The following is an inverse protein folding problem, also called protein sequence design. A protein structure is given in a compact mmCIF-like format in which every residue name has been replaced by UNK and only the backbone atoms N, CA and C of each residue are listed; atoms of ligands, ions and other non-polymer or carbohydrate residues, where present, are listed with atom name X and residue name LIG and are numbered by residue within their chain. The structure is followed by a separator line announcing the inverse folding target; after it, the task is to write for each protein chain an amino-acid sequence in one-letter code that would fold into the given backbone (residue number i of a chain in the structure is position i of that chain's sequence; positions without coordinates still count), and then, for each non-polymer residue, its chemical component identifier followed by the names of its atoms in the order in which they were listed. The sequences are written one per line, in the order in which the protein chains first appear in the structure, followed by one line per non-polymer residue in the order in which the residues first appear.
data_IF_889105095134
#
_entry.id   IF_889105095134
#
_cell.length_a   1.000
_cell.length_b   1.000
_cell.length_c   1.000
_cell.angle_alpha   90.00
_cell.angle_beta   90.00
_cell.angle_gamma   90.00
#
_symmetry.space_group_name_H-M   'P 1'
#
loop_
_entity.id
_entity.type
_entity.pdbx_description
1 polymer ?
#
# COMPACT_ATOMS: atom_id res chain seq x y z
N UNK A 1 11.02 -17.42 -18.29
CA UNK A 1 10.52 -16.46 -17.40
C UNK A 1 9.81 -17.77 -16.23
N UNK A 2 11.00 -17.84 -15.40
CA UNK A 2 10.81 -19.50 -14.76
C UNK A 2 9.54 -18.84 -13.68
N UNK A 3 8.78 -19.80 -13.67
CA UNK A 3 7.53 -19.11 -12.74
C UNK A 3 7.87 -19.56 -11.16
N UNK A 4 7.52 -18.46 -10.01
CA UNK A 4 8.29 -18.53 -9.07
C UNK A 4 7.13 -19.35 -7.98
N UNK A 5 5.57 -19.78 -8.63
CA UNK A 5 4.88 -20.69 -7.83
C UNK A 5 4.39 -22.16 -8.66
N UNK A 6 4.92 -23.48 -8.25
CA UNK A 6 4.51 -24.23 -8.88
C UNK A 6 2.81 -24.48 -8.79
N UNK A 7 2.25 -25.74 -9.85
CA UNK A 7 0.84 -25.51 -9.61
C UNK A 7 0.47 -26.60 -8.28
N UNK A 8 -0.68 -26.12 -7.91
CA UNK A 8 -1.06 -26.33 -6.48
C UNK A 8 -0.15 -25.21 -5.34
N UNK A 9 0.54 -24.91 -5.77
CA UNK A 9 1.82 -23.52 -4.50
C UNK A 9 0.49 -22.64 -4.27
N UNK A 10 0.49 -22.88 -2.91
CA UNK A 10 -0.15 -21.79 -2.29
C UNK A 10 0.49 -19.68 -2.48
N UNK A 11 -0.83 -19.15 -2.66
CA UNK A 11 -0.19 -17.57 -2.65
C UNK A 11 -1.35 -16.59 -1.47
N UNK A 12 -0.32 -16.15 -1.03
CA UNK A 12 -1.38 -14.95 -0.23
C UNK A 12 -0.71 -13.63 -0.35
N UNK A 13 -1.97 -12.58 -0.46
CA UNK A 13 -1.90 -11.36 -1.01
C UNK A 13 -2.80 -10.51 0.31
N UNK A 14 -2.43 -9.31 0.90
CA UNK A 14 -2.56 -8.58 1.77
C UNK A 14 -3.25 -7.72 1.03
N UNK A 15 -4.15 -6.80 1.04
CA UNK A 15 -4.81 -5.47 0.43
C UNK A 15 -5.10 -4.80 1.78
N UNK A 16 -4.84 -3.43 1.13
CA UNK A 16 -4.53 -2.74 2.59
C UNK A 16 -5.96 -1.40 2.11
N UNK A 17 -7.32 -1.48 2.74
CA UNK A 17 -8.27 -0.79 2.26
C UNK A 17 -8.33 0.92 2.74
N UNK A 18 -8.00 1.27 3.37
CA UNK A 18 -8.04 2.60 4.16
C UNK A 18 -6.98 3.98 3.31
N UNK A 19 -6.58 3.74 2.17
CA UNK A 19 -6.04 4.38 1.38
C UNK A 19 -7.38 5.41 0.81
N UNK A 20 -7.81 5.34 0.31
CA UNK A 20 -9.22 5.23 -0.34
C UNK A 20 -9.92 6.27 1.17
N UNK A 21 -9.76 6.33 2.02
CA UNK A 21 -10.53 6.76 3.43
C UNK A 21 -10.07 7.65 3.73
N UNK A 22 -8.66 8.08 3.29
CA UNK A 22 -7.87 9.30 3.41
C UNK A 22 -7.70 10.41 3.43
N UNK A 23 -8.58 11.17 4.29
CA UNK A 23 -8.76 12.72 3.75
C UNK A 23 -7.47 13.38 2.86
N UNK A 24 -8.23 14.22 1.48
CA UNK A 24 -6.99 15.16 0.76
C UNK A 24 -6.28 15.81 1.65
N UNK A 25 -5.65 16.35 1.95
CA UNK A 25 -4.65 17.58 1.76
C UNK A 25 -2.95 17.85 1.63
N UNK A 26 -2.64 19.37 1.92
CA UNK A 26 -2.02 19.97 1.43
C UNK A 26 -0.72 20.21 2.38
N UNK A 27 0.64 19.76 2.28
CA UNK A 27 1.95 20.33 2.45
C UNK A 27 2.03 19.80 4.12
N UNK A 28 1.37 18.57 4.61
CA UNK A 28 1.21 18.51 5.98
C UNK A 28 2.93 17.85 6.41
N UNK A 29 3.30 18.41 7.64
CA UNK A 29 4.61 17.76 8.01
C UNK A 29 3.80 17.02 9.25
N UNK A 30 4.30 15.57 8.79
CA UNK A 30 4.26 14.14 9.50
C UNK A 30 4.79 13.95 10.29
N UNK A 31 6.14 13.98 10.16
CA UNK A 31 7.38 13.08 11.15
C UNK A 31 8.33 14.32 11.27
N UNK A 32 8.94 14.54 12.16
CA UNK A 32 10.13 15.53 12.29
C UNK A 32 11.06 14.54 13.07
N UNK A 33 12.00 13.89 12.90
CA UNK A 33 12.97 13.08 14.32
C UNK A 33 14.64 13.51 13.76
N UNK A 34 15.38 12.98 14.80
CA UNK A 34 16.70 12.90 14.45
C UNK A 34 17.38 12.06 13.97
N UNK A 35 18.30 12.04 12.77
CA UNK A 35 18.77 10.62 12.47
C UNK A 35 19.18 10.31 13.64
N UNK A 36 19.16 8.80 13.75
CA UNK A 36 19.15 7.73 14.41
C UNK A 36 21.43 7.83 14.73
N UNK A 37 22.19 8.25 15.95
CA UNK A 37 23.50 8.66 16.02
C UNK A 37 24.03 9.79 14.92
N UNK A 38 23.44 10.75 14.47
CA UNK A 38 24.20 11.79 13.97
C UNK A 38 23.32 13.37 14.39
N UNK A 39 23.86 14.35 13.80
CA UNK A 39 23.19 15.31 14.13
C UNK A 39 21.98 15.78 13.01
N UNK A 40 21.90 15.57 12.57
CA UNK A 40 20.80 15.49 11.14
C UNK A 40 19.35 15.60 11.61
N UNK A 41 18.81 16.48 11.30
CA UNK A 41 17.38 16.40 11.85
C UNK A 41 16.55 16.24 10.03
N UNK A 42 15.65 15.22 10.08
CA UNK A 42 14.84 14.68 9.11
C UNK A 42 13.47 15.13 9.65
N UNK A 43 12.77 15.69 8.32
CA UNK A 43 11.29 16.51 8.14
C UNK A 43 10.81 15.43 6.93
N UNK A 44 9.46 15.10 7.12
CA UNK A 44 8.93 14.27 6.03
C UNK A 44 7.88 15.38 5.97
N UNK A 45 7.48 15.82 4.52
CA UNK A 45 6.14 16.39 4.36
C UNK A 45 5.02 16.29 3.18
N UNK A 46 4.47 15.84 3.22
CA UNK A 46 3.18 15.38 3.09
C UNK A 46 1.97 16.20 2.49
N UNK A 47 1.83 15.39 1.07
CA UNK A 47 0.40 16.24 0.68
C UNK A 47 -0.39 14.99 -0.20
N UNK A 48 -1.84 14.55 -0.02
CA UNK A 48 -2.25 13.92 -0.48
C UNK A 48 -3.02 14.25 -1.52
N UNK A 49 -3.60 13.47 -2.25
CA UNK A 49 -5.31 13.97 -3.51
C UNK A 49 -5.51 12.90 -3.68
N UNK A 50 -6.71 12.77 -4.27
CA UNK A 50 -7.32 11.67 -4.61
C UNK A 50 -8.04 11.82 -6.38
N UNK A 51 -6.94 11.28 -7.36
CA UNK A 51 -8.19 11.06 -8.95
C UNK A 51 -8.75 10.42 -8.55
N UNK A 52 -10.35 10.35 -8.41
CA UNK A 52 -11.50 9.51 -8.20
C UNK A 52 -11.72 9.25 -9.72
N UNK A 53 -11.85 9.66 -10.36
CA UNK A 53 -12.65 9.48 -11.75
C UNK A 53 -11.01 8.08 -12.34
N UNK A 54 -10.09 8.15 -11.80
CA UNK A 54 -8.86 7.16 -12.19
C UNK A 54 -8.52 6.41 -10.69
N UNK A 55 -9.28 6.26 -9.81
CA UNK A 55 -9.17 5.61 -8.80
C UNK A 55 -8.40 5.22 -8.20
N UNK A 56 -7.13 6.74 -8.12
CA UNK A 56 -5.81 7.34 -7.52
C UNK A 56 -6.17 7.56 -6.15
N UNK A 57 -5.20 7.22 -5.08
CA UNK A 57 -4.79 8.17 -4.00
C UNK A 57 -3.40 8.61 -4.31
N UNK A 58 -2.66 9.92 -4.16
CA UNK A 58 -1.61 10.15 -4.76
C UNK A 58 -0.88 10.92 -3.34
N UNK A 59 0.18 9.99 -2.96
CA UNK A 59 1.16 10.62 -2.13
C UNK A 59 2.30 11.56 -2.20
N UNK A 60 2.42 12.98 -2.70
CA UNK A 60 3.32 13.80 -2.71
C UNK A 60 4.23 14.34 -1.60
N UNK A 61 5.80 13.75 -1.47
CA UNK A 61 6.34 13.42 -0.46
C UNK A 61 7.46 14.26 -0.83
N UNK A 62 8.30 15.18 0.20
CA UNK A 62 9.35 15.88 0.42
C UNK A 62 10.00 15.58 1.41
N UNK A 63 10.84 15.03 1.41
CA UNK A 63 12.03 14.51 2.47
C UNK A 63 12.54 15.49 2.60
N UNK A 64 13.20 15.94 3.60
CA UNK A 64 14.07 17.22 3.46
C UNK A 64 14.72 16.96 5.05
N UNK A 65 16.40 16.49 4.84
CA UNK A 65 17.79 15.91 5.90
C UNK A 65 18.09 18.07 5.73
N UNK A 66 18.41 18.02 7.30
CA UNK A 66 19.06 19.33 7.38
C UNK A 66 20.55 18.85 8.54
N UNK A 67 21.08 19.21 7.91
CA UNK A 67 22.42 19.00 8.65
C UNK A 67 23.80 20.27 8.92
N UNK A 68 23.81 21.03 10.14
CA UNK A 68 23.80 22.35 10.45
C UNK A 68 23.19 23.49 9.71
N UNK A 69 23.70 24.22 9.21
CA UNK A 69 23.17 25.02 7.63
C UNK A 69 22.70 24.45 6.30
N UNK A 70 23.32 23.18 6.06
CA UNK A 70 23.08 22.65 5.04
C UNK A 70 21.90 21.68 4.93
N UNK A 71 20.83 22.14 3.91
CA UNK A 71 19.60 21.33 3.87
C UNK A 71 19.54 20.54 2.12
N UNK A 72 19.40 19.20 2.22
CA UNK A 72 19.35 18.54 1.68
C UNK A 72 17.28 17.92 0.98
N UNK A 73 16.90 18.52 -0.21
CA UNK A 73 15.68 17.98 -0.18
C UNK A 73 15.54 17.10 -1.03
N UNK A 74 14.35 15.75 -1.06
CA UNK A 74 14.25 14.69 -2.15
C UNK A 74 12.32 14.81 -2.47
N UNK A 75 12.05 14.67 -3.43
CA UNK A 75 11.24 14.82 -4.24
C UNK A 75 10.21 13.47 -4.45
N UNK A 76 9.68 13.10 -4.19
CA UNK A 76 9.04 11.94 -5.05
C UNK A 76 7.55 11.47 -4.11
N UNK A 77 6.77 10.47 -5.23
CA UNK A 77 5.40 10.65 -4.93
C UNK A 77 4.88 8.71 -5.44
N UNK A 78 4.08 8.90 -4.67
CA UNK A 78 3.22 7.07 -4.56
C UNK A 78 2.00 7.01 -4.75
N UNK A 79 1.74 6.59 -5.71
CA UNK A 79 0.20 6.43 -6.56
C UNK A 79 0.14 4.83 -6.49
N UNK A 80 -1.45 4.69 -5.34
CA UNK A 80 -1.75 3.91 -5.11
C UNK A 80 -3.48 3.81 -5.68
N UNK A 81 -3.51 2.74 -6.61
CA UNK A 81 -4.85 2.24 -7.36
C UNK A 81 -5.81 1.56 -6.29
N UNK A 82 -6.71 1.94 -6.18
CA UNK A 82 -8.33 0.98 -5.10
C UNK A 82 -8.91 0.10 -6.62
N UNK A 83 -8.64 -0.88 -5.92
CA UNK A 83 -9.51 -1.93 -6.38
C UNK A 83 -10.19 -2.69 -5.34
N UNK A 84 -11.57 -2.80 -5.56
CA UNK A 84 -12.28 -4.05 -5.16
C UNK A 84 -12.05 -5.48 -5.22
N UNK A 85 -12.33 -5.97 -4.29
CA UNK A 85 -12.38 -7.24 -3.67
C UNK A 85 -12.86 -8.21 -4.79
N UNK A 86 -13.89 -7.82 -5.57
CA UNK A 86 -13.96 -8.71 -6.56
C UNK A 86 -13.18 -8.07 -8.10
N UNK A 87 -12.95 -7.39 -8.27
CA UNK A 87 -11.65 -6.45 -9.47
C UNK A 87 -10.61 -7.33 -8.87
N UNK A 88 -10.13 -7.88 -7.43
CA UNK A 88 -8.72 -7.96 -7.23
C UNK A 88 -8.82 -10.07 -7.66
N UNK A 89 -9.95 -10.61 -7.01
CA UNK A 89 -10.32 -12.52 -7.04
C UNK A 89 -10.58 -12.43 -8.85
N UNK A 90 -11.13 -11.51 -9.36
CA UNK A 90 -11.18 -11.84 -11.03
C UNK A 90 -9.70 -11.52 -11.71
N UNK A 91 -8.44 -10.70 -11.10
CA UNK A 91 -7.57 -10.74 -11.46
C UNK A 91 -6.47 -11.97 -11.04
N UNK A 92 -6.44 -12.42 -10.28
CA UNK A 92 -5.94 -14.02 -9.69
C UNK A 92 -6.31 -14.46 -10.48
N UNK A 93 -7.60 -14.94 -10.57
CA UNK A 93 -8.52 -15.86 -11.40
C UNK A 93 -7.85 -16.17 -12.65
N UNK A 94 -8.27 -14.93 -13.64
CA UNK A 94 -7.49 -14.16 -15.11
C UNK A 94 -5.92 -15.28 -15.09
N UNK A 95 -5.30 -14.67 -14.15
CA UNK A 95 -3.51 -15.59 -13.81
C UNK A 95 -3.64 -16.82 -13.63
N UNK A 96 -4.88 -17.69 -13.57
CA UNK A 96 -4.58 -18.66 -13.39
C UNK A 96 -4.89 -19.18 -12.08
N UNK A 97 -5.22 -19.17 -10.55
CA UNK A 97 -5.25 -19.30 -9.59
C UNK A 97 -6.67 -19.45 -9.14
N UNK A 98 -6.80 -20.33 -8.25
CA UNK A 98 -8.37 -20.66 -8.00
C UNK A 98 -8.06 -19.97 -6.07
N UNK A 99 -8.85 -19.45 -5.91
CA UNK A 99 -9.12 -18.66 -4.35
C UNK A 99 -9.75 -19.66 -3.58
N UNK A 100 -8.72 -19.86 -2.33
CA UNK A 100 -9.61 -20.94 -1.42
C UNK A 100 -9.92 -20.06 -0.26
N UNK A 101 -9.50 -18.76 0.13
CA UNK A 101 -10.29 -17.89 1.21
C UNK A 101 -9.87 -16.40 0.71
N UNK A 102 -11.05 -15.61 1.39
CA UNK A 102 -11.24 -14.38 1.76
C UNK A 102 -10.72 -14.19 3.05
N UNK A 103 -9.80 -13.64 3.76
CA UNK A 103 -9.80 -13.42 4.88
C UNK A 103 -9.84 -12.02 5.42
N UNK A 104 -10.16 -11.70 6.98
CA UNK A 104 -10.12 -10.59 7.12
C UNK A 104 -9.00 -10.38 8.59
N UNK A 105 -8.53 -9.34 8.85
CA UNK A 105 -7.82 -9.16 10.25
C UNK A 105 -7.12 -10.07 10.45
N UNK A 106 -6.13 -10.75 9.78
CA UNK A 106 -5.36 -11.89 10.42
C UNK A 106 -5.65 -13.04 11.32
N UNK A 107 -7.44 -12.67 11.41
CA UNK A 107 -7.85 -13.61 12.66
C UNK A 107 -8.08 -14.70 12.05
N UNK A 108 -7.89 -15.15 10.96
CA UNK A 108 -8.60 -16.51 9.66
C UNK A 108 -10.15 -16.33 10.03
N UNK A 109 -10.44 -15.28 10.28
CA UNK A 109 -12.20 -15.48 9.56
C UNK A 109 -12.36 -14.72 8.39
N UNK A 110 -13.94 -15.19 7.84
CA UNK A 110 -14.18 -14.41 6.79
C UNK A 110 -13.80 -13.31 6.57
N UNK A 111 -13.26 -12.98 5.47
CA UNK A 111 -13.55 -10.86 5.06
C UNK A 111 -14.93 -10.25 5.48
N UNK A 112 -15.29 -9.18 5.67
CA UNK A 112 -16.44 -8.55 5.96
C UNK A 112 -15.84 -6.67 5.80
N UNK A 113 -16.69 -5.90 5.21
CA UNK A 113 -16.87 -4.88 4.65
C UNK A 113 -16.19 -3.92 5.87
N UNK A 114 -16.05 -4.12 7.27
CA UNK A 114 -15.78 -3.33 8.42
C UNK A 114 -14.16 -3.97 8.68
N UNK A 115 -13.57 -5.10 7.56
CA UNK A 115 -12.08 -5.67 8.38
C UNK A 115 -11.30 -4.68 8.35
N UNK A 116 -10.19 -4.21 9.10
CA UNK A 116 -9.03 -3.50 8.26
C UNK A 116 -7.62 -3.90 7.44
N UNK A 117 -7.59 -4.82 7.26
CA UNK A 117 -7.08 -5.85 6.38
C UNK A 117 -7.68 -6.89 5.50
N UNK A 118 -7.57 -7.16 4.44
CA UNK A 118 -8.28 -8.09 3.28
C UNK A 118 -7.28 -8.40 3.28
N UNK A 119 -7.02 -10.15 3.37
CA UNK A 119 -6.30 -10.48 2.74
C UNK A 119 -7.23 -11.75 1.60
N UNK A 120 -6.67 -12.37 0.69
CA UNK A 120 -6.86 -13.36 -0.37
C UNK A 120 -5.94 -14.00 -0.32
N UNK A 121 -6.02 -15.71 0.16
CA UNK A 121 -5.30 -16.63 0.05
C UNK A 121 -6.17 -17.24 -0.86
N UNK A 122 -5.07 -18.34 -1.92
CA UNK A 122 -5.07 -18.77 -3.48
C UNK A 122 -3.99 -19.93 -3.28
N UNK A 123 -4.41 -20.55 -4.75
CA UNK A 123 -3.57 -21.62 -5.26
C UNK A 123 -3.11 -21.49 -6.67
N UNK A 124 -2.05 -21.83 -6.99
CA UNK A 124 -1.93 -22.02 -8.70
C UNK A 124 -2.72 -23.31 -9.01
N UNK A 125 -3.30 -23.40 -10.23
CA UNK A 125 -4.24 -23.68 -10.57
C UNK A 125 -3.19 -24.96 -11.24
N UNK A 126 -3.74 -26.09 -10.80
CA UNK A 126 -3.06 -27.34 -11.76
C UNK A 126 -3.40 -27.39 -13.35
#
# INVERSE_FOLDING_TARGET
MRSVLRPGGTFAMELVPDVPQRSEYEHRGSHCRRRQGGSARISLVESVRQERPRQLTVFDQEFAERRGHCRTTQRFSLAFRTLSMRQMTGRLRRAGFTIDRLEGDYVGGPWTAEAETWLVVAHRAR
#
